data_IF_288054943265
#
_entry.id   IF_288054943265
#
_cell.length_a   1.000
_cell.length_b   1.000
_cell.length_c   1.000
_cell.angle_alpha   90.00
_cell.angle_beta   90.00
_cell.angle_gamma   90.00
#
_symmetry.space_group_name_H-M   'P 1'
#
loop_
_entity.id
_entity.type
_entity.pdbx_description
1 polymer ?
#
# COMPACT_ATOMS: atom_id res chain seq x y z
N UNK A 1 -23.97 -4.28 4.31
CA UNK A 1 -23.60 -2.73 3.72
C UNK A 1 -24.34 -1.61 4.37
N UNK A 2 -25.95 -1.71 4.95
CA UNK A 2 -26.61 -0.72 5.08
C UNK A 2 -26.29 -0.24 6.52
N UNK A 3 -26.26 -0.82 7.03
CA UNK A 3 -25.37 -0.79 9.23
C UNK A 3 -24.55 0.15 8.68
N UNK A 4 -23.17 0.10 7.85
CA UNK A 4 -22.31 1.08 7.28
C UNK A 4 -22.08 2.20 7.20
N UNK A 5 -23.72 2.41 6.45
CA UNK A 5 -24.00 4.10 5.97
C UNK A 5 -24.09 5.32 6.84
N UNK A 6 -24.48 4.86 8.38
CA UNK A 6 -24.56 5.75 9.32
C UNK A 6 -22.90 6.30 9.32
N UNK A 7 -21.87 5.08 9.64
CA UNK A 7 -20.79 5.49 10.19
C UNK A 7 -19.44 4.73 9.77
N UNK A 8 -18.96 4.61 8.89
CA UNK A 8 -18.20 3.67 8.06
C UNK A 8 -17.04 2.68 9.37
N UNK A 9 -16.27 4.04 9.88
CA UNK A 9 -15.01 3.65 10.48
C UNK A 9 -15.65 3.09 11.67
N UNK A 10 -16.81 3.59 12.44
CA UNK A 10 -16.76 3.14 13.49
C UNK A 10 -18.02 1.62 13.88
N UNK A 11 -18.08 1.36 12.53
CA UNK A 11 -19.59 -0.39 12.79
C UNK A 11 -18.14 -0.68 11.16
N UNK A 12 -16.91 -0.84 11.48
CA UNK A 12 -15.94 -1.23 10.04
C UNK A 12 -16.00 -2.60 11.37
N UNK A 13 -16.17 -4.01 10.84
CA UNK A 13 -16.44 -4.96 11.01
C UNK A 13 -14.81 -5.69 10.89
N UNK A 14 -13.72 -5.05 10.94
CA UNK A 14 -12.27 -5.47 10.82
C UNK A 14 -11.79 -5.02 11.95
N UNK A 15 -12.41 -3.63 12.31
CA UNK A 15 -11.68 -3.08 13.65
C UNK A 15 -12.59 -3.20 14.90
N UNK A 16 -13.63 -3.43 14.46
CA UNK A 16 -14.83 -3.22 15.40
C UNK A 16 -15.86 -3.99 15.45
N UNK A 17 -15.72 -5.28 15.23
CA UNK A 17 -16.61 -6.52 15.13
C UNK A 17 -17.91 -6.26 15.94
N UNK A 18 -17.75 -6.11 17.09
CA UNK A 18 -18.93 -6.76 17.99
C UNK A 18 -19.59 -5.18 17.91
N UNK A 19 -19.17 -4.01 17.52
CA UNK A 19 -19.78 -2.97 16.75
C UNK A 19 -20.60 -3.00 16.05
N UNK A 20 -20.30 -4.02 14.86
CA UNK A 20 -20.76 -4.17 13.26
C UNK A 20 -21.63 -5.41 13.26
N UNK A 21 -21.56 -6.13 14.28
CA UNK A 21 -23.14 -6.95 14.60
C UNK A 21 -23.86 -6.48 15.59
N UNK A 22 -23.84 -5.87 16.66
CA UNK A 22 -25.20 -4.98 17.15
C UNK A 22 -25.63 -3.77 16.10
N UNK A 23 -25.13 -3.64 15.38
CA UNK A 23 -25.23 -2.08 14.19
C UNK A 23 -26.60 -3.50 13.25
N UNK A 24 -25.71 -4.68 12.45
CA UNK A 24 -26.47 -5.13 11.73
C UNK A 24 -27.98 -5.91 12.64
N UNK A 25 -27.34 -6.51 13.79
CA UNK A 25 -28.96 -7.23 14.20
C UNK A 25 -29.79 -5.70 14.34
N UNK A 26 -29.28 -4.65 14.70
CA UNK A 26 -30.59 -3.57 14.87
C UNK A 26 -31.15 -3.31 13.32
N UNK A 27 -30.35 -3.24 12.44
CA UNK A 27 -30.90 -3.18 11.14
C UNK A 27 -32.01 -4.25 10.59
N UNK A 28 -31.69 -5.30 11.29
CA UNK A 28 -32.24 -6.68 10.82
C UNK A 28 -33.68 -6.66 11.61
N UNK A 29 -33.65 -5.92 12.59
CA UNK A 29 -34.88 -5.99 13.61
C UNK A 29 -35.37 -4.66 12.96
N UNK A 30 -35.40 -3.94 12.39
CA UNK A 30 -36.13 -2.46 11.82
C UNK A 30 -37.03 -3.20 10.51
N UNK A 31 -36.00 -4.13 9.70
CA UNK A 31 -36.19 -4.61 8.51
C UNK A 31 -37.44 -5.54 8.68
N UNK A 32 -37.49 -6.39 9.58
CA UNK A 32 -38.73 -7.44 10.57
C UNK A 32 -39.61 -6.60 10.40
N UNK A 33 -39.71 -5.82 11.29
CA UNK A 33 -40.79 -4.97 12.27
C UNK A 33 -41.67 -3.69 10.67
N UNK A 34 -40.94 -3.86 10.00
CA UNK A 34 -41.23 -2.85 8.62
C UNK A 34 -42.39 -3.82 7.76
N UNK A 35 -41.86 -5.45 8.05
CA UNK A 35 -42.19 -6.74 6.89
C UNK A 35 -41.08 -7.08 5.63
N UNK A 36 -40.29 -6.34 5.53
CA UNK A 36 -38.95 -6.52 4.69
C UNK A 36 -38.77 -8.04 4.51
N UNK A 37 -38.65 -8.31 5.85
CA UNK A 37 -38.19 -9.92 6.23
C UNK A 37 -38.79 -10.56 7.19
N UNK A 38 -39.15 -11.97 7.29
CA UNK A 38 -40.29 -12.53 7.62
C UNK A 38 -39.28 -13.56 9.15
N UNK A 39 -40.15 -13.89 10.41
CA UNK A 39 -39.23 -14.31 10.94
C UNK A 39 -38.18 -15.52 10.79
N UNK A 40 -38.54 -16.23 9.89
CA UNK A 40 -37.50 -17.50 9.77
C UNK A 40 -36.49 -17.04 9.13
N UNK A 41 -36.30 -15.93 7.88
CA UNK A 41 -35.07 -14.68 7.38
C UNK A 41 -34.68 -13.89 8.41
N UNK A 42 -35.36 -13.65 9.22
CA UNK A 42 -34.50 -12.78 10.15
C UNK A 42 -33.58 -13.82 11.58
N UNK A 43 -34.28 -14.64 12.05
CA UNK A 43 -33.41 -15.63 12.65
C UNK A 43 -32.04 -16.20 11.94
N UNK A 44 -32.27 -16.52 10.90
CA UNK A 44 -31.02 -17.24 9.96
C UNK A 44 -30.38 -16.16 9.72
N UNK A 45 -30.74 -15.04 9.74
CA UNK A 45 -29.73 -13.59 9.23
C UNK A 45 -29.24 -13.22 11.23
N UNK A 46 -29.68 -12.96 11.81
CA UNK A 46 -29.13 -12.81 13.10
C UNK A 46 -27.73 -14.38 13.44
N UNK A 47 -28.56 -15.55 13.27
CA UNK A 47 -27.22 -16.47 13.29
C UNK A 47 -25.90 -16.61 12.40
N UNK A 48 -26.02 -15.96 10.94
CA UNK A 48 -24.93 -16.04 10.62
C UNK A 48 -24.22 -14.87 11.00
N UNK A 49 -22.42 -15.73 11.07
CA UNK A 49 -21.70 -14.46 11.46
C UNK A 49 -21.08 -14.01 10.12
N UNK A 50 -21.19 -12.65 10.57
CA UNK A 50 -19.99 -11.72 9.76
C UNK A 50 -19.02 -12.25 9.11
N UNK A 51 -19.04 -12.76 7.76
CA UNK A 51 -17.75 -13.72 7.10
C UNK A 51 -17.14 -12.31 5.93
N UNK A 52 -15.61 -11.86 7.26
CA UNK A 52 -14.67 -11.01 6.88
C UNK A 52 -13.57 -11.46 6.35
N UNK A 53 -13.75 -12.79 6.15
CA UNK A 53 -12.70 -13.57 5.36
C UNK A 53 -12.62 -12.79 3.30
N UNK A 54 -13.74 -13.32 3.12
CA UNK A 54 -13.43 -12.53 1.88
C UNK A 54 -13.10 -10.98 1.53
N UNK A 55 -13.80 -10.23 2.96
CA UNK A 55 -12.92 -8.76 2.55
C UNK A 55 -11.23 -9.34 3.11
N UNK A 56 -10.50 -10.09 3.26
CA UNK A 56 -9.39 -10.32 3.69
C UNK A 56 -8.93 -10.33 2.15
N UNK A 57 -9.73 -11.50 1.66
CA UNK A 57 -8.96 -11.60 0.45
C UNK A 57 -8.79 -10.94 -0.44
N UNK A 58 -10.27 -9.75 -0.37
CA UNK A 58 -9.83 -9.02 -1.44
C UNK A 58 -9.12 -7.79 -1.09
N UNK A 59 -8.72 -7.41 0.12
CA UNK A 59 -7.57 -6.73 0.12
C UNK A 59 -6.16 -7.30 -0.07
N UNK A 60 -5.85 -8.79 -0.22
CA UNK A 60 -4.93 -9.35 -0.75
C UNK A 60 -4.56 -9.62 -2.31
N UNK A 61 -5.64 -9.28 -2.74
CA UNK A 61 -5.38 -9.02 -4.75
C UNK A 61 -5.09 -7.98 -4.61
N UNK A 62 -3.34 -8.29 -4.48
CA UNK A 62 -2.84 -7.41 -4.98
C UNK A 62 -2.52 -7.10 -6.31
N UNK A 63 -3.18 -5.39 -6.31
CA UNK A 63 -2.90 -4.49 -7.64
C UNK A 63 -1.57 -6.17 -8.55
N UNK A 64 -2.40 -6.35 -9.97
CA UNK A 64 -1.26 -7.46 -10.80
C UNK A 64 -0.47 -6.28 -11.12
N UNK A 65 -0.63 -5.14 -11.33
CA UNK A 65 0.68 -3.78 -11.40
C UNK A 65 0.47 -3.05 -11.05
N UNK A 66 0.84 -2.73 -9.93
CA UNK A 66 0.63 -1.58 -9.24
C UNK A 66 1.42 -0.50 -9.72
N UNK A 67 2.46 -0.40 -9.87
CA UNK A 67 3.47 0.49 -10.88
C UNK A 67 2.77 1.09 -12.23
N UNK A 68 2.42 0.31 -13.15
CA UNK A 68 1.73 0.52 -14.11
C UNK A 68 0.31 0.93 -14.14
N UNK A 69 -0.48 0.45 -13.32
CA UNK A 69 -1.81 1.04 -12.72
C UNK A 69 -1.52 2.76 -12.58
N UNK A 70 -0.64 2.90 -11.24
CA UNK A 70 -0.27 4.18 -10.98
C UNK A 70 0.19 5.11 -12.68
N UNK A 71 1.24 4.73 -13.04
CA UNK A 71 1.85 5.37 -14.19
C UNK A 71 0.40 5.83 -15.35
N UNK A 72 -0.72 4.99 -15.49
CA UNK A 72 -1.87 5.06 -16.55
C UNK A 72 -2.35 6.07 -15.38
N UNK A 73 -2.84 5.91 -14.27
CA UNK A 73 -3.21 7.28 -13.62
C UNK A 73 -2.83 8.54 -13.73
N UNK A 74 -1.44 8.53 -13.22
CA UNK A 74 -0.83 9.98 -13.86
C UNK A 74 -0.93 10.68 -14.79
N UNK A 75 -0.61 9.80 -16.03
CA UNK A 75 -0.64 10.19 -17.31
C UNK A 75 -2.35 10.36 -17.83
N UNK A 76 -3.40 9.91 -17.17
CA UNK A 76 -4.72 10.36 -17.39
C UNK A 76 -5.15 11.66 -16.67
N UNK A 77 -4.73 11.55 -15.76
CA UNK A 77 -5.04 13.26 -14.62
C UNK A 77 -4.35 14.42 -15.25
N UNK A 78 -3.26 13.94 -15.98
CA UNK A 78 -2.42 15.39 -16.65
C UNK A 78 -3.19 15.55 -18.30
N UNK A 79 -3.37 14.60 -18.55
CA UNK A 79 -4.17 14.79 -20.19
C UNK A 79 -5.19 15.37 -20.27
N UNK A 80 -5.71 16.56 -20.49
CA UNK A 80 -7.06 17.48 -21.06
C UNK A 80 -8.54 16.77 -21.59
N UNK A 81 -8.43 15.80 -22.03
CA UNK A 81 -9.51 15.07 -22.63
C UNK A 81 -10.05 14.25 -21.41
N UNK A 82 -8.80 13.78 -20.70
CA UNK A 82 -9.57 13.48 -19.52
C UNK A 82 -10.00 13.61 -17.73
N UNK A 83 -9.83 15.24 -17.85
CA UNK A 83 -10.13 16.04 -16.76
C UNK A 83 -11.09 15.90 -16.61
N UNK A 84 -12.12 15.96 -17.73
CA UNK A 84 -13.58 15.98 -17.39
C UNK A 84 -14.32 14.97 -16.25
N UNK A 85 -13.26 13.94 -16.38
CA UNK A 85 -13.44 12.22 -15.75
C UNK A 85 -13.43 12.50 -14.55
N UNK A 86 -14.01 12.01 -13.73
CA UNK A 86 -13.55 11.54 -12.33
C UNK A 86 -13.07 10.00 -12.35
N UNK A 87 -11.96 9.76 -12.28
CA UNK A 87 -11.01 8.33 -12.58
C UNK A 87 -11.74 7.39 -11.25
N UNK A 88 -12.39 7.94 -10.50
CA UNK A 88 -13.04 6.95 -9.10
C UNK A 88 -14.65 6.40 -9.09
N UNK A 89 -15.07 7.92 -9.73
CA UNK A 89 -16.97 7.56 -9.46
C UNK A 89 -17.15 7.67 -11.21
N UNK A 90 -16.60 7.79 -11.99
CA UNK A 90 -17.75 7.72 -13.02
C UNK A 90 -17.78 6.52 -13.63
N UNK A 91 -17.24 5.31 -12.88
CA UNK A 91 -16.78 3.64 -13.39
C UNK A 91 -16.28 3.97 -15.12
N UNK A 92 -15.50 4.33 -15.60
CA UNK A 92 -14.70 4.30 -16.47
C UNK A 92 -13.94 2.82 -16.14
N UNK A 93 -14.45 2.01 -17.77
CA UNK A 93 -13.20 1.13 -18.39
C UNK A 93 -12.24 1.55 -19.03
N UNK A 94 -11.15 1.37 -18.05
CA UNK A 94 -9.19 1.41 -19.17
C UNK A 94 -9.06 0.14 -19.90
N UNK A 95 -9.21 -0.09 -20.57
CA UNK A 95 -8.50 -0.91 -21.62
C UNK A 95 -6.83 -0.41 -21.85
N UNK A 96 -5.61 -1.52 -21.33
CA UNK A 96 -4.64 -1.30 -21.64
C UNK A 96 -3.28 -2.10 -22.38
N UNK A 97 -2.13 -2.04 -22.58
CA UNK A 97 -1.56 -2.85 -23.22
C UNK A 97 -1.02 -4.22 -22.48
N UNK A 98 -1.22 -3.77 -20.85
CA UNK A 98 -0.50 -4.84 -19.83
C UNK A 98 -1.29 -6.06 -20.29
N UNK A 99 -0.39 -6.72 -20.29
CA UNK A 99 -0.64 -8.71 -20.57
C UNK A 99 -0.01 -9.38 -19.24
N UNK A 100 -1.33 -10.30 -18.54
CA UNK A 100 -1.35 -10.43 -17.35
C UNK A 100 -0.44 -11.68 -16.78
N UNK A 101 0.03 -12.35 -18.05
CA UNK A 101 0.47 -13.71 -17.59
C UNK A 101 2.25 -12.93 -18.12
N UNK A 102 2.79 -12.31 -18.95
CA UNK A 102 3.76 -11.37 -18.66
C UNK A 102 4.03 -11.00 -17.28
N UNK A 103 3.38 -10.34 -16.98
CA UNK A 103 3.70 -9.20 -15.90
C UNK A 103 3.52 -10.09 -14.91
N UNK A 104 3.16 -11.22 -14.61
CA UNK A 104 3.41 -12.63 -13.74
C UNK A 104 4.75 -12.97 -13.75
N UNK A 105 5.16 -13.55 -15.31
CA UNK A 105 6.82 -13.96 -15.27
C UNK A 105 7.52 -12.81 -15.04
N UNK A 106 7.27 -11.45 -15.31
CA UNK A 106 8.22 -10.38 -14.83
C UNK A 106 8.34 -10.24 -13.60
N UNK A 107 7.62 -10.27 -12.20
CA UNK A 107 7.13 -10.37 -11.11
C UNK A 107 8.23 -11.72 -10.53
N UNK A 108 7.86 -12.37 -11.06
CA UNK A 108 8.52 -13.80 -10.37
C UNK A 108 10.29 -13.83 -10.54
N UNK A 109 10.49 -13.62 -11.57
CA UNK A 109 12.00 -13.25 -12.38
C UNK A 109 12.33 -12.70 -11.32
N UNK A 110 11.51 -11.73 -10.86
CA UNK A 110 12.27 -10.44 -10.27
C UNK A 110 12.27 -10.79 -8.83
N UNK A 111 10.93 -11.64 -7.89
CA UNK A 111 11.35 -12.20 -6.95
C UNK A 111 12.29 -13.19 -6.77
N UNK A 112 12.62 -13.99 -7.56
CA UNK A 112 13.52 -15.07 -7.33
C UNK A 112 14.91 -14.53 -7.43
N UNK A 113 15.20 -14.30 -8.31
CA UNK A 113 16.62 -13.35 -8.77
C UNK A 113 16.75 -12.27 -7.31
N UNK A 114 15.74 -11.77 -6.76
CA UNK A 114 16.26 -10.49 -5.57
C UNK A 114 16.57 -11.64 -4.20
N UNK A 115 16.10 -12.64 -3.97
CA UNK A 115 15.89 -13.91 -3.15
C UNK A 115 17.39 -13.81 -2.67
N UNK A 116 18.14 -13.93 -3.87
CA UNK A 116 19.20 -14.23 -3.40
C UNK A 116 20.37 -12.72 -3.38
N UNK A 117 20.19 -12.17 -4.25
CA UNK A 117 20.86 -10.82 -4.72
C UNK A 117 20.97 -9.80 -3.56
N UNK A 118 19.79 -9.80 -2.71
CA UNK A 118 19.71 -8.95 -1.65
C UNK A 118 20.55 -9.44 -0.57
N UNK A 119 20.56 -10.71 -0.17
CA UNK A 119 21.29 -10.99 0.66
C UNK A 119 22.67 -11.03 0.59
N UNK A 120 23.09 -10.93 -0.51
CA UNK A 120 24.66 -11.31 -0.96
C UNK A 120 25.23 -9.73 -0.82
N UNK A 121 24.23 -8.89 -1.13
CA UNK A 121 24.69 -7.58 -1.02
C UNK A 121 24.76 -6.89 0.11
N UNK A 122 23.73 -7.15 1.00
CA UNK A 122 23.64 -6.92 2.43
C UNK A 122 25.30 -7.65 3.54
N UNK A 123 25.55 -9.03 2.74
CA UNK A 123 26.91 -9.50 3.00
C UNK A 123 28.05 -8.45 3.36
N UNK A 124 28.02 -8.49 1.37
CA UNK A 124 29.19 -7.62 1.00
C UNK A 124 29.26 -6.43 1.44
N UNK A 125 28.02 -5.46 2.02
CA UNK A 125 28.03 -4.25 2.19
C UNK A 125 28.86 -4.14 3.95
N UNK A 126 29.44 -2.91 4.00
CA UNK A 126 30.06 -3.05 5.55
C UNK A 126 29.79 -1.37 5.60
N UNK A 127 29.12 -1.25 6.39
CA UNK A 127 28.47 0.84 7.22
C UNK A 127 30.09 1.25 7.90
N UNK A 128 30.74 0.30 8.42
CA UNK A 128 32.53 0.46 8.85
C UNK A 128 32.97 1.56 7.67
N UNK A 129 32.86 0.60 6.49
CA UNK A 129 33.25 1.70 5.35
C UNK A 129 32.97 2.89 4.68
N UNK A 130 31.69 3.18 5.21
CA UNK A 130 30.69 4.03 4.82
C UNK A 130 30.38 4.71 5.75
N UNK A 131 31.05 5.37 6.66
CA UNK A 131 30.73 6.06 7.52
C UNK A 131 30.20 7.46 7.16
N UNK A 132 30.95 8.07 6.39
CA UNK A 132 30.87 9.46 5.93
C UNK A 132 29.27 9.50 5.05
N UNK A 133 28.74 8.32 4.05
CA UNK A 133 27.45 8.21 3.65
C UNK A 133 26.55 7.63 5.02
N UNK A 134 26.68 6.91 6.05
CA UNK A 134 25.64 6.66 6.61
C UNK A 134 25.22 7.98 7.60
N UNK A 135 26.24 9.09 7.96
CA UNK A 135 26.24 10.25 8.73
C UNK A 135 25.43 11.14 7.55
N UNK A 136 25.42 11.29 6.46
CA UNK A 136 25.09 12.19 5.55
C UNK A 136 23.49 11.47 5.57
N UNK A 137 22.89 10.43 5.18
CA UNK A 137 21.80 9.66 5.38
C UNK A 137 20.92 10.19 6.61
N UNK A 138 21.42 9.52 7.49
CA UNK A 138 20.87 9.86 8.58
C UNK A 138 20.57 11.48 9.04
N UNK A 139 21.89 12.68 8.72
CA UNK A 139 21.54 13.89 9.16
C UNK A 139 20.09 13.97 8.34
N UNK A 140 20.19 13.60 6.73
CA UNK A 140 19.02 14.07 6.04
C UNK A 140 17.59 13.60 6.33
N UNK A 141 17.90 12.40 7.01
CA UNK A 141 16.14 11.47 7.22
C UNK A 141 15.98 12.26 8.85
N UNK A 142 16.57 12.69 9.67
CA UNK A 142 16.68 13.53 10.55
C UNK A 142 16.19 14.91 9.94
N UNK A 143 16.54 16.14 9.09
CA UNK A 143 15.79 17.01 8.78
C UNK A 143 14.56 16.64 8.50
N UNK A 144 14.66 15.93 7.90
CA UNK A 144 12.78 15.27 7.28
C UNK A 144 11.58 14.64 8.52
N UNK A 145 12.12 15.23 9.82
CA UNK A 145 10.94 14.43 10.60
C UNK A 145 10.58 15.78 11.17
N UNK A 146 9.09 15.58 11.23
CA UNK A 146 7.94 17.08 11.68
C UNK A 146 8.51 17.61 12.98
N UNK A 147 9.19 16.93 13.97
CA UNK A 147 9.54 17.65 15.05
C UNK A 147 10.89 18.25 15.17
N UNK A 148 11.67 18.01 14.15
CA UNK A 148 13.48 18.73 13.46
C UNK A 148 12.56 19.81 13.28
N UNK A 149 11.80 20.13 11.95
CA UNK A 149 11.31 21.17 11.05
C UNK A 149 10.51 22.17 12.04
N UNK A 150 9.47 22.01 12.79
CA UNK A 150 8.90 22.77 13.57
C UNK A 150 9.95 23.30 15.11
N UNK A 151 11.11 22.72 14.63
CA UNK A 151 11.97 23.03 16.01
C UNK A 151 13.04 23.98 15.87
N UNK A 152 13.18 25.18 17.49
CA UNK A 152 13.57 26.15 17.31
C UNK A 152 15.60 25.30 17.08
N UNK A 153 16.45 26.61 16.90
CA UNK A 153 17.90 25.96 16.38
C UNK A 153 18.14 25.21 17.72
N UNK A 154 17.84 25.52 19.21
CA UNK A 154 18.93 25.24 20.61
C UNK A 154 18.33 23.58 20.04
N UNK A 155 16.62 23.46 19.90
CA UNK A 155 16.16 22.07 20.55
C UNK A 155 16.54 21.24 19.02
N UNK A 156 17.08 21.69 17.79
CA UNK A 156 17.46 20.94 16.89
C UNK A 156 18.69 19.90 17.06
N UNK A 157 19.23 20.89 17.99
CA UNK A 157 20.71 20.02 18.61
C UNK A 157 20.43 18.63 19.48
N UNK A 158 19.16 19.66 20.18
CA UNK A 158 18.89 17.84 20.80
C UNK A 158 18.00 17.08 20.67
N UNK A 159 17.30 17.20 19.45
CA UNK A 159 16.89 16.24 18.57
C UNK A 159 17.49 15.63 17.55
N UNK A 160 18.65 16.13 16.98
CA UNK A 160 19.89 15.83 16.32
C UNK A 160 20.91 14.53 17.20
N UNK A 161 21.10 14.86 18.30
CA UNK A 161 21.85 14.04 19.43
C UNK A 161 20.45 12.52 20.01
N UNK A 162 19.21 12.70 19.85
CA UNK A 162 18.36 11.79 20.39
C UNK A 162 18.46 11.31 19.38
N UNK A 163 17.85 11.30 17.98
CA UNK A 163 18.09 10.49 17.02
C UNK A 163 19.05 9.60 16.81
N UNK A 164 20.49 10.32 16.53
CA UNK A 164 21.67 9.73 16.20
C UNK A 164 22.21 8.62 17.41
N UNK A 165 21.35 8.64 18.55
CA UNK A 165 21.68 7.35 19.61
C UNK A 165 20.58 6.60 19.97
N UNK A 166 18.95 6.52 18.27
CA UNK A 166 18.55 6.24 18.57
C UNK A 166 19.18 4.94 17.36
N UNK A 167 19.16 3.46 18.31
CA UNK A 167 19.59 2.67 17.25
C UNK A 167 18.42 2.07 16.70
N UNK A 168 17.35 1.99 16.74
CA UNK A 168 15.86 1.31 15.88
C UNK A 168 16.03 2.23 14.69
N UNK A 169 15.69 3.75 14.74
CA UNK A 169 16.24 4.80 13.89
C UNK A 169 17.28 4.74 12.70
N UNK A 170 18.26 4.52 13.34
CA UNK A 170 19.82 4.52 12.64
C UNK A 170 19.72 3.09 11.62
N UNK A 171 19.20 2.19 12.29
CA UNK A 171 19.38 0.78 11.50
C UNK A 171 18.12 0.59 10.47
N UNK A 172 17.23 1.48 10.84
CA UNK A 172 15.56 1.63 9.77
C UNK A 172 16.56 2.11 8.57
N UNK A 173 17.31 3.34 8.84
CA UNK A 173 18.15 4.19 7.61
C UNK A 173 18.81 3.23 6.46
N UNK A 174 19.87 2.04 7.65
CA UNK A 174 20.77 1.39 6.89
C UNK A 174 19.85 0.12 6.10
N UNK A 175 18.79 -0.25 6.83
CA UNK A 175 18.03 -1.07 6.15
C UNK A 175 17.34 -0.29 4.59
N UNK A 176 16.82 0.59 4.80
CA UNK A 176 16.42 1.04 3.85
C UNK A 176 17.30 1.94 2.48
N UNK A 177 18.66 2.27 3.10
CA UNK A 177 19.73 2.43 2.26
C UNK A 177 20.44 1.18 1.36
N UNK A 178 20.94 0.20 1.87
CA UNK A 178 20.76 -1.27 1.49
C UNK A 178 19.71 -1.67 0.92
N UNK A 179 18.62 -1.48 0.32
CA UNK A 179 17.41 -2.22 -0.14
C UNK A 179 17.61 -1.59 -1.32
N UNK A 180 18.35 -3.14 -2.73
CA UNK A 180 18.25 -2.79 -3.85
C UNK A 180 16.79 -2.57 -4.21
N UNK A 181 16.92 -1.35 -5.19
CA UNK A 181 15.62 -1.27 -5.91
C UNK A 181 15.46 -2.01 -7.61
N UNK A 182 14.50 -1.84 -8.33
CA UNK A 182 14.55 -2.92 -9.81
C UNK A 182 13.49 -2.08 -10.08
N UNK A 183 13.76 -1.54 -11.92
CA UNK A 183 13.06 -1.44 -12.54
C UNK A 183 12.85 -2.76 -13.45
N UNK A 184 11.90 -2.99 -13.86
CA UNK A 184 11.40 -3.92 -15.09
C UNK A 184 10.24 -3.54 -16.09
N UNK A 185 10.97 -3.20 -17.64
CA UNK A 185 9.89 -3.09 -18.17
C UNK A 185 9.82 -4.32 -19.68
N UNK A 186 9.05 -4.24 -19.88
CA UNK A 186 8.69 -5.30 -20.95
C UNK A 186 7.90 -4.63 -22.22
N UNK A 187 8.89 -4.41 -23.27
CA UNK A 187 7.78 -3.99 -24.19
C UNK A 187 7.78 -4.54 -25.82
N UNK A 188 6.61 -4.13 -26.18
CA UNK A 188 6.77 -4.60 -27.76
C UNK A 188 7.41 -4.05 -29.04
N UNK A 189 8.59 -4.21 -29.44
CA UNK A 189 9.65 -3.43 -29.76
C UNK A 189 8.66 -2.54 -31.29
N UNK A 190 7.74 -3.25 -32.49
CA UNK A 190 6.86 -2.83 -33.18
C UNK A 190 5.82 -1.90 -32.73
N UNK A 191 5.25 -1.64 -31.53
CA UNK A 191 4.15 -1.15 -31.02
C UNK A 191 4.87 -0.07 -30.40
N UNK A 192 6.05 0.28 -29.21
CA UNK A 192 5.92 0.57 -28.27
C UNK A 192 5.16 -0.06 -27.03
N UNK A 193 4.24 -0.91 -27.24
CA UNK A 193 3.32 -0.87 -25.94
C UNK A 193 4.18 -1.45 -24.80
N UNK A 194 3.97 -1.12 -23.53
CA UNK A 194 4.46 -1.63 -22.57
C UNK A 194 3.44 -2.84 -22.16
N UNK A 195 4.05 -4.41 -22.27
CA UNK A 195 3.33 -5.56 -21.69
C UNK A 195 3.37 -5.70 -20.25
N UNK A 196 4.48 -5.52 -19.70
CA UNK A 196 4.97 -5.73 -18.30
C UNK A 196 5.50 -4.37 -17.39
N UNK A 197 5.55 -4.04 -16.15
CA UNK A 197 6.05 -3.10 -15.70
C UNK A 197 6.25 -3.53 -14.30
N UNK A 198 7.31 -3.81 -13.43
CA UNK A 198 8.16 -4.00 -11.88
C UNK A 198 8.53 -2.54 -11.96
N UNK A 199 8.23 -2.13 -10.73
CA UNK A 199 8.84 -0.54 -10.32
C UNK A 199 10.01 -0.91 -8.92
N UNK A 200 9.68 -1.91 -8.29
CA UNK A 200 9.72 -1.95 -6.90
C UNK A 200 10.54 -3.28 -6.30
N UNK A 201 11.48 -3.20 -5.64
CA UNK A 201 12.03 -4.96 -4.95
C UNK A 201 10.98 -5.47 -4.32
N UNK A 202 11.04 -6.33 -4.49
CA UNK A 202 10.19 -7.34 -3.36
C UNK A 202 9.85 -7.25 -1.87
N UNK A 203 11.05 -6.24 -1.09
CA UNK A 203 11.31 -6.51 0.13
C UNK A 203 10.65 -5.17 0.64
N UNK A 204 11.06 -3.79 -0.65
CA UNK A 204 10.38 -2.64 -0.89
C UNK A 204 8.93 -2.64 -0.64
N UNK A 205 8.28 -3.69 -1.65
CA UNK A 205 6.80 -3.82 -1.85
C UNK A 205 6.08 -4.53 -0.88
N UNK A 206 6.69 -5.68 -0.03
CA UNK A 206 6.41 -6.10 1.01
C UNK A 206 6.10 -4.74 2.61
N UNK A 207 6.57 -4.45 2.45
CA UNK A 207 7.38 -3.30 3.78
C UNK A 207 6.62 -2.27 3.53
N UNK A 208 6.25 -1.26 2.20
CA UNK A 208 5.07 -0.40 1.92
C UNK A 208 4.05 -0.73 1.42
N UNK A 209 3.28 -1.45 1.78
CA UNK A 209 2.16 -1.90 0.96
C UNK A 209 0.81 -0.93 1.29
N UNK A 210 1.28 -0.38 2.57
CA UNK A 210 0.29 0.58 2.65
C UNK A 210 0.50 2.46 2.38
N UNK A 211 2.10 2.26 1.89
CA UNK A 211 2.35 3.58 1.38
C UNK A 211 2.18 4.12 0.26
N UNK A 212 1.36 5.06 -0.32
CA UNK A 212 0.51 5.28 -0.80
C UNK A 212 2.02 5.92 -1.61
N UNK A 213 1.56 5.25 -2.64
CA UNK A 213 3.30 5.28 -4.38
C UNK A 213 3.58 6.42 -4.17
N UNK A 214 4.53 6.85 -3.78
CA UNK A 214 5.35 8.18 -3.49
C UNK A 214 6.79 7.90 -4.60
N UNK A 215 6.84 7.57 -4.85
CA UNK A 215 8.55 7.66 -5.98
C UNK A 215 8.62 9.01 -6.83
#
# INVERSE_FOLDING_TARGET
LVSLLKAPEHYNGLTNYDKAIKRRNLVLTLMKEQEYINESQYREAIEEPINLIKLKQNKQQSLIAPHFVEMIRQKLSKDEDFKIYDLYRDGLVIHTTLNSSIQKYAQEAVEEHFKEFQSTFQRQWSWSNNKDLLNSLVTRAIKQIPEYQSANESNRNIIEKKYRKDKQFVDSIKNAATTVQVGLLVIEPRTGAILAMVGASPKFMKENRDAKYSL
#
